data_IF_351957988824
#
_entry.id   IF_351957988824
#
_cell.length_a   1.000
_cell.length_b   1.000
_cell.length_c   1.000
_cell.angle_alpha   90.00
_cell.angle_beta   90.00
_cell.angle_gamma   90.00
#
_symmetry.space_group_name_H-M   'P 1'
#
loop_
_entity.id
_entity.type
_entity.pdbx_description
1 polymer ?
#
# COMPACT_ATOMS: atom_id res chain seq x y z
N UNK A 1 -23.61 46.09 -18.71
CA UNK A 1 -22.73 46.53 -17.50
C UNK A 1 -22.36 44.81 -16.74
N UNK A 2 -22.04 43.85 -17.23
CA UNK A 2 -22.46 42.31 -16.68
C UNK A 2 -20.84 41.75 -16.85
N UNK A 3 -20.12 42.26 -16.10
CA UNK A 3 -18.74 41.83 -16.40
C UNK A 3 -17.47 41.81 -15.13
N UNK A 4 -18.43 41.96 -13.75
CA UNK A 4 -17.99 41.55 -12.53
C UNK A 4 -18.89 40.80 -11.74
N UNK A 5 -19.85 40.26 -11.75
CA UNK A 5 -20.75 39.19 -11.24
C UNK A 5 -20.33 38.05 -12.29
N UNK A 6 -20.51 37.87 -13.01
CA UNK A 6 -19.32 36.80 -14.23
C UNK A 6 -18.47 35.82 -14.15
N UNK A 7 -17.69 36.87 -13.58
CA UNK A 7 -16.01 36.74 -13.41
C UNK A 7 -15.92 36.34 -11.50
N UNK A 8 -17.00 36.63 -10.44
CA UNK A 8 -16.63 36.18 -9.34
C UNK A 8 -17.34 34.89 -9.22
N UNK A 9 -18.69 34.54 -9.99
CA UNK A 9 -19.42 33.25 -10.17
C UNK A 9 -18.36 32.50 -10.62
N UNK A 10 -17.12 32.42 -11.98
CA UNK A 10 -16.38 31.97 -12.76
C UNK A 10 -15.03 31.59 -11.83
N UNK A 11 -14.48 32.51 -11.04
CA UNK A 11 -13.50 32.20 -9.87
C UNK A 11 -13.68 31.31 -8.88
N UNK A 12 -15.42 31.25 -8.69
CA UNK A 12 -15.49 30.45 -7.66
C UNK A 12 -15.85 29.01 -7.65
N UNK A 13 -16.41 28.88 -9.35
CA UNK A 13 -16.83 27.13 -9.63
C UNK A 13 -15.02 26.68 -10.28
N UNK A 14 -14.22 27.50 -10.68
CA UNK A 14 -12.58 27.05 -10.53
C UNK A 14 -11.98 26.78 -9.75
N UNK A 15 -12.37 27.79 -8.54
CA UNK A 15 -11.36 27.25 -6.89
C UNK A 15 -12.54 26.33 -6.65
N UNK A 16 -13.55 25.75 -6.56
CA UNK A 16 -14.14 24.35 -6.07
C UNK A 16 -13.73 23.13 -7.00
N UNK A 17 -14.10 23.55 -7.95
CA UNK A 17 -13.24 22.53 -9.48
C UNK A 17 -11.78 22.10 -8.98
N UNK A 18 -10.98 22.94 -8.54
CA UNK A 18 -9.63 22.64 -8.25
C UNK A 18 -9.48 22.27 -6.81
N UNK A 19 -9.94 22.83 -5.82
CA UNK A 19 -10.86 21.78 -4.69
C UNK A 19 -10.97 20.50 -4.42
N UNK A 20 -12.08 20.38 -5.52
CA UNK A 20 -12.36 18.58 -5.72
C UNK A 20 -11.03 18.02 -6.63
N UNK A 21 -10.37 18.32 -7.53
CA UNK A 21 -9.73 17.79 -8.15
C UNK A 21 -8.20 17.76 -7.23
N UNK A 22 -7.82 18.43 -6.15
CA UNK A 22 -7.02 18.30 -5.08
C UNK A 22 -7.33 16.86 -4.17
N UNK A 23 -8.46 16.94 -4.41
CA UNK A 23 -9.33 16.12 -3.44
C UNK A 23 -9.14 14.98 -3.65
N UNK A 24 -9.38 14.44 -4.92
CA UNK A 24 -9.09 13.39 -5.93
C UNK A 24 -7.90 12.68 -5.93
N UNK A 25 -7.07 14.13 -6.24
CA UNK A 25 -5.74 13.17 -6.74
C UNK A 25 -4.69 12.85 -5.11
N UNK A 26 -5.39 13.56 -4.09
CA UNK A 26 -4.68 13.18 -2.78
C UNK A 26 -5.33 11.92 -2.02
N UNK A 27 -6.85 11.22 -2.53
CA UNK A 27 -7.11 10.27 -2.13
C UNK A 27 -6.57 9.11 -3.50
N UNK A 28 -6.55 9.09 -4.98
CA UNK A 28 -5.56 8.03 -5.41
C UNK A 28 -4.14 8.01 -4.97
N UNK A 29 -3.27 9.37 -4.80
CA UNK A 29 -1.99 9.19 -3.95
C UNK A 29 -2.15 8.00 -2.84
N UNK A 30 -2.88 8.44 -2.05
CA UNK A 30 -3.22 7.50 -0.93
C UNK A 30 -3.58 5.63 -0.84
N UNK A 31 -4.43 5.86 -1.89
CA UNK A 31 -4.85 4.23 -2.28
C UNK A 31 -3.53 3.82 -3.04
N UNK A 32 -3.13 4.59 -4.10
CA UNK A 32 -1.69 3.75 -4.32
C UNK A 32 -0.78 3.25 -3.16
N UNK A 33 0.10 4.19 -2.67
CA UNK A 33 1.07 4.04 -1.47
C UNK A 33 0.14 2.77 -0.62
N UNK A 34 -0.89 2.97 -0.23
CA UNK A 34 -1.39 1.72 0.39
C UNK A 34 -1.71 0.05 -0.25
N UNK A 35 -1.98 0.57 -1.50
CA UNK A 35 -2.28 -0.55 -2.47
C UNK A 35 -0.43 -1.24 -2.44
N UNK A 36 0.36 -0.41 -2.76
CA UNK A 36 1.66 -0.56 -2.73
C UNK A 36 2.28 -1.73 -1.66
N UNK A 37 2.36 -0.83 -0.55
CA UNK A 37 2.35 -1.43 0.59
C UNK A 37 2.19 -3.01 1.18
N UNK A 38 0.89 -2.78 0.71
CA UNK A 38 -0.01 -3.89 1.45
C UNK A 38 0.42 -5.59 0.28
N UNK A 39 0.68 -4.94 -1.20
CA UNK A 39 0.97 -5.70 -1.86
C UNK A 39 2.08 -6.10 -2.11
N UNK A 40 3.43 -5.36 -1.21
CA UNK A 40 5.12 -5.88 -1.12
C UNK A 40 4.46 -6.82 0.27
N UNK A 41 3.93 -6.41 1.50
CA UNK A 41 3.88 -7.29 2.70
C UNK A 41 3.35 -8.53 1.75
N UNK A 42 1.75 -8.77 1.40
CA UNK A 42 1.55 -9.96 0.66
C UNK A 42 2.64 -10.69 -0.05
N UNK A 43 3.30 -10.20 -0.55
CA UNK A 43 4.25 -10.90 -1.74
C UNK A 43 5.76 -11.44 -0.92
N UNK A 44 5.93 -10.39 0.44
CA UNK A 44 6.74 -10.83 1.24
C UNK A 44 6.87 -12.23 2.05
N UNK A 45 5.69 -12.52 2.33
CA UNK A 45 4.61 -13.68 2.91
C UNK A 45 4.43 -14.84 2.29
N UNK A 46 4.33 -14.99 0.81
CA UNK A 46 3.97 -15.81 -0.09
C UNK A 46 5.11 -16.52 -0.61
N UNK A 47 6.27 -15.26 -0.80
CA UNK A 47 7.68 -15.83 -0.94
C UNK A 47 8.32 -16.94 0.31
N UNK A 48 8.16 -16.66 1.22
CA UNK A 48 8.60 -16.72 2.57
C UNK A 48 7.74 -18.54 2.73
N UNK A 49 6.39 -18.53 2.64
CA UNK A 49 5.97 -19.58 2.20
C UNK A 49 6.02 -20.58 1.46
N UNK A 50 6.22 -20.12 0.35
CA UNK A 50 7.20 -20.53 -0.85
C UNK A 50 8.23 -21.27 -0.34
N UNK A 51 8.80 -20.54 0.08
CA UNK A 51 10.45 -21.14 0.23
C UNK A 51 10.37 -22.55 1.56
N UNK A 52 9.22 -21.60 2.51
CA UNK A 52 9.38 -22.78 3.42
C UNK A 52 8.93 -24.16 2.94
N UNK A 53 7.88 -24.68 2.08
CA UNK A 53 7.25 -25.75 1.70
C UNK A 53 7.74 -26.03 0.71
N UNK A 54 8.93 -25.67 -0.10
CA UNK A 54 10.39 -26.32 -0.84
C UNK A 54 11.44 -26.78 0.07
N UNK A 55 11.08 -26.74 2.02
CA UNK A 55 12.05 -27.08 2.57
C UNK A 55 13.20 -26.32 2.59
N UNK A 56 13.59 -24.70 2.63
CA UNK A 56 14.37 -23.99 2.45
C UNK A 56 14.39 -23.35 4.17
N UNK A 57 15.62 -23.18 4.68
CA UNK A 57 16.27 -22.99 5.82
C UNK A 57 15.63 -21.65 6.08
N UNK A 58 14.77 -21.51 7.68
CA UNK A 58 14.57 -20.27 8.32
C UNK A 58 15.66 -19.36 7.97
N UNK A 59 16.86 -19.38 8.14
CA UNK A 59 17.74 -19.16 8.12
C UNK A 59 18.17 -17.89 7.20
N UNK A 60 18.25 -18.61 6.07
CA UNK A 60 17.94 -18.52 3.99
C UNK A 60 16.32 -17.57 4.12
N UNK A 61 15.62 -18.30 4.89
CA UNK A 61 14.23 -17.83 4.61
C UNK A 61 13.82 -16.25 5.00
N UNK A 62 14.62 -16.05 6.42
CA UNK A 62 14.40 -14.62 7.23
C UNK A 62 15.84 -14.01 6.54
N UNK A 63 16.29 -14.24 5.51
CA UNK A 63 17.50 -12.97 5.02
C UNK A 63 16.94 -12.95 4.01
N UNK A 64 16.02 -13.48 3.02
CA UNK A 64 15.83 -13.35 1.70
C UNK A 64 13.97 -12.32 1.39
N UNK A 65 13.34 -12.45 2.92
CA UNK A 65 12.32 -11.68 3.00
C UNK A 65 12.74 -10.07 4.11
N UNK A 66 14.02 -10.23 4.31
CA UNK A 66 14.37 -9.13 5.17
C UNK A 66 13.38 -9.24 6.62
N UNK A 67 13.04 -10.26 7.09
CA UNK A 67 12.50 -10.46 8.83
C UNK A 67 13.48 -11.22 9.87
N UNK A 68 13.12 -10.68 10.77
CA UNK A 68 13.94 -11.81 11.91
C UNK A 68 13.44 -13.50 11.46
N UNK A 69 14.20 -14.24 12.12
CA UNK A 69 13.78 -15.72 11.92
C UNK A 69 12.48 -15.54 13.18
N UNK A 70 12.37 -15.11 14.37
CA UNK A 70 11.04 -14.86 15.17
C UNK A 70 9.84 -14.28 14.36
N UNK A 71 10.22 -13.61 13.54
CA UNK A 71 8.20 -12.94 12.67
C UNK A 71 8.46 -14.17 11.84
N UNK A 72 9.78 -14.58 10.68
CA UNK A 72 9.64 -15.96 9.88
C UNK A 72 8.63 -17.30 10.78
N UNK A 73 8.85 -17.78 12.14
CA UNK A 73 8.26 -18.48 12.59
C UNK A 73 7.16 -18.23 13.50
N UNK A 74 6.63 -16.84 13.90
CA UNK A 74 5.20 -16.68 14.14
C UNK A 74 4.41 -16.45 13.12
N UNK A 75 4.98 -16.11 11.68
CA UNK A 75 3.94 -16.41 10.71
C UNK A 75 3.58 -17.60 10.12
N UNK A 76 4.89 -18.62 10.16
CA UNK A 76 4.40 -19.91 9.70
C UNK A 76 3.44 -20.52 10.91
N UNK A 77 4.05 -20.27 12.31
CA UNK A 77 2.66 -20.70 12.89
C UNK A 77 1.64 -20.34 13.01
N UNK A 78 1.15 -18.95 12.71
CA UNK A 78 0.18 -18.57 12.43
C UNK A 78 -1.02 -19.47 11.16
N UNK A 79 0.11 -19.85 10.65
CA UNK A 79 -0.52 -20.12 8.80
C UNK A 79 -0.81 -22.05 9.34
N UNK A 80 -0.50 -22.29 10.68
CA UNK A 80 -0.76 -23.75 11.00
C UNK A 80 0.53 -24.77 10.79
N UNK A 81 1.63 -24.32 10.52
CA UNK A 81 3.12 -25.08 9.93
C UNK A 81 3.66 -24.94 11.37
N UNK A 82 3.80 -26.43 10.93
CA UNK A 82 5.11 -26.61 12.29
C UNK A 82 6.71 -26.41 11.98
N UNK A 83 7.14 -25.97 13.01
CA UNK A 83 8.76 -25.05 12.69
C UNK A 83 9.35 -25.27 13.94
#
# INVERSE_FOLDING_TARGET
>A
MITAFTTQEEAFESFLKDEVKAGEKRGEKRGEKRGEKRGEEKGKIDTLINFFKNGVGLDIISKSVEMSIDEVKSILIGRGFEV
#
